data_IF_209418295657
#
_entry.id   IF_209418295657
#
_cell.length_a   1.000
_cell.length_b   1.000
_cell.length_c   1.000
_cell.angle_alpha   90.00
_cell.angle_beta   90.00
_cell.angle_gamma   90.00
#
_symmetry.space_group_name_H-M   'P 1'
#
loop_
_entity.id
_entity.type
_entity.pdbx_description
1 polymer ?
#
# COMPACT_ATOMS: atom_id res chain seq x y z
N UNK A 1 -24.71 -17.21 -9.54
CA UNK A 1 -24.11 -15.77 -9.18
C UNK A 1 -22.69 -15.50 -8.14
N UNK A 2 -21.54 -15.80 -8.12
CA UNK A 2 -20.57 -15.53 -7.35
C UNK A 2 -19.49 -16.05 -7.86
N UNK A 3 -19.07 -14.36 -8.90
CA UNK A 3 -17.74 -14.18 -9.45
C UNK A 3 -16.63 -13.94 -7.75
N UNK A 4 -16.60 -15.49 -6.94
CA UNK A 4 -15.47 -15.36 -5.86
C UNK A 4 -14.44 -14.49 -6.61
N UNK A 5 -14.56 -13.51 -7.21
CA UNK A 5 -13.00 -12.88 -7.96
C UNK A 5 -11.99 -12.33 -6.42
N UNK A 6 -11.33 -13.47 -6.20
CA UNK A 6 -9.87 -12.75 -5.36
C UNK A 6 -9.29 -11.54 -5.90
N UNK A 7 -10.45 -10.38 -5.71
CA UNK A 7 -10.43 -8.94 -5.42
C UNK A 7 -9.48 -8.55 -4.69
N UNK A 8 -8.34 -8.65 -4.84
CA UNK A 8 -7.24 -8.16 -3.92
C UNK A 8 -7.52 -6.81 -3.59
N UNK A 9 -8.01 -6.31 -2.17
CA UNK A 9 -8.35 -4.98 -2.27
C UNK A 9 -7.50 -4.39 -1.54
N UNK A 10 -7.40 -2.85 -1.83
CA UNK A 10 -6.38 -1.39 -1.29
C UNK A 10 -7.04 -1.57 0.21
N UNK A 11 -6.11 -1.35 1.10
CA UNK A 11 -6.36 -0.71 2.46
C UNK A 11 -5.07 0.20 2.90
N UNK A 12 -6.13 1.42 3.66
CA UNK A 12 -4.93 2.18 4.19
C UNK A 12 -5.25 2.31 5.48
N UNK A 13 -3.78 2.01 6.32
CA UNK A 13 -3.62 1.91 7.71
C UNK A 13 -2.69 3.11 7.88
N UNK A 14 -2.61 4.61 8.76
CA UNK A 14 -1.65 5.15 9.28
C UNK A 14 -0.22 5.88 8.17
N UNK A 15 -1.66 5.95 7.37
CA UNK A 15 -0.63 6.43 6.01
C UNK A 15 0.03 5.42 5.39
N UNK A 16 -0.03 4.02 5.86
CA UNK A 16 0.77 3.11 4.62
C UNK A 16 -0.50 2.47 3.44
N UNK A 17 -0.11 2.05 2.79
CA UNK A 17 -0.84 1.46 1.70
C UNK A 17 -0.76 -0.42 1.78
N UNK A 18 -1.67 -0.73 2.42
CA UNK A 18 -1.84 -2.55 2.52
C UNK A 18 -2.56 -3.15 0.98
N UNK A 19 -2.04 -4.45 0.82
CA UNK A 19 -3.39 -5.11 -0.27
C UNK A 19 -3.47 -6.61 0.47
N UNK A 20 -4.34 -7.01 0.48
CA UNK A 20 -4.77 -7.99 0.76
C UNK A 20 -6.23 -8.58 0.13
N UNK A 21 -6.86 -9.85 0.73
CA UNK A 21 -8.30 -10.62 0.07
C UNK A 21 -9.30 -9.92 0.87
N UNK A 22 -9.06 -9.52 2.37
CA UNK A 22 -9.93 -8.86 2.87
C UNK A 22 -9.31 -7.68 3.72
N UNK A 23 -10.00 -6.83 4.60
CA UNK A 23 -9.52 -5.36 5.31
C UNK A 23 -9.05 -5.88 6.37
N UNK A 24 -9.65 -6.80 6.79
CA UNK A 24 -8.54 -7.66 8.51
C UNK A 24 -7.39 -8.34 7.88
N UNK A 25 -6.98 -8.96 6.38
CA UNK A 25 -6.12 -9.58 6.65
C UNK A 25 -4.85 -9.17 5.75
N UNK A 26 -4.15 -7.90 5.82
CA UNK A 26 -3.33 -7.55 4.71
C UNK A 26 -2.04 -8.94 4.58
N UNK A 27 -1.92 -8.62 3.25
CA UNK A 27 -0.86 -9.43 2.71
C UNK A 27 0.52 -8.90 2.54
N UNK A 28 0.59 -7.78 2.25
CA UNK A 28 1.45 -7.25 1.46
C UNK A 28 1.27 -5.19 1.55
N UNK A 29 2.43 -4.59 2.02
CA UNK A 29 2.21 -3.52 2.37
C UNK A 29 3.15 -2.47 0.71
N UNK A 30 3.22 -1.37 0.20
CA UNK A 30 3.39 -0.93 -0.71
C UNK A 30 4.19 -0.45 0.46
N UNK A 31 5.81 -0.19 -0.60
CA UNK A 31 6.94 0.20 -0.46
C UNK A 31 7.63 0.71 -1.44
N UNK A 32 7.22 2.41 -1.14
CA UNK A 32 7.80 3.34 -2.27
C UNK A 32 8.88 3.87 -2.67
N UNK A 33 9.78 3.04 -1.40
CA UNK A 33 11.54 3.35 -1.99
C UNK A 33 11.55 1.45 -2.93
N UNK A 34 10.95 0.61 -3.43
CA UNK A 34 10.85 -0.41 -4.04
C UNK A 34 9.77 -0.20 -5.30
N UNK A 35 8.85 0.76 -4.99
CA UNK A 35 8.05 1.28 -6.43
C UNK A 35 6.99 -0.11 -6.61
N UNK A 36 6.80 -0.59 -5.34
CA UNK A 36 6.03 -2.06 -5.00
C UNK A 36 5.75 -2.59 -3.89
N UNK A 37 4.53 -3.01 -3.83
CA UNK A 37 3.96 -4.00 -2.62
C UNK A 37 5.58 -5.23 -2.71
N UNK A 38 5.64 -4.79 -0.71
CA UNK A 38 6.77 -6.30 -0.14
C UNK A 38 5.44 -6.71 0.61
N UNK A 39 5.89 -8.38 0.24
CA UNK A 39 5.34 -8.71 1.88
C UNK A 39 5.47 -8.08 3.25
N UNK A 40 3.94 -8.13 3.74
CA UNK A 40 3.87 -7.41 4.96
C UNK A 40 4.52 -8.35 6.21
N UNK A 41 5.16 -7.75 6.93
CA UNK A 41 5.74 -8.46 7.94
C UNK A 41 4.87 -9.23 8.82
N UNK A 42 3.66 -8.80 8.96
CA UNK A 42 2.57 -9.59 9.88
C UNK A 42 1.37 -10.29 9.17
N UNK A 43 1.57 -9.95 7.64
CA UNK A 43 0.73 -11.71 7.04
C UNK A 43 0.54 -12.50 7.51
N UNK A 44 -1.08 -12.87 7.55
CA UNK A 44 -1.44 -14.26 8.51
C UNK A 44 -2.34 -14.19 9.16
N UNK A 45 -1.61 -12.66 9.95
CA UNK A 45 -2.53 -11.97 11.50
C UNK A 45 -3.98 -11.43 10.91
N UNK A 46 -4.94 -11.93 11.54
CA UNK A 46 -5.63 -11.29 11.36
C UNK A 46 -6.05 -10.24 12.29
N UNK A 47 -6.46 -9.10 11.57
CA UNK A 47 -6.20 -7.81 12.31
C UNK A 47 -7.85 -7.68 12.87
N UNK A 48 -8.43 -6.97 13.68
CA UNK A 48 -9.57 -6.37 13.75
C UNK A 48 -10.50 -5.23 12.36
N UNK A 49 -11.39 -5.37 12.80
CA UNK A 49 -12.09 -4.93 11.92
C UNK A 49 -12.31 -3.19 11.47
N UNK A 50 -11.82 -2.48 12.27
CA UNK A 50 -11.16 -1.02 12.32
C UNK A 50 -9.79 -0.98 12.65
N UNK A 51 -9.03 -1.53 11.79
CA UNK A 51 -7.63 -1.57 11.91
C UNK A 51 -7.27 -1.24 10.85
N UNK A 52 -7.89 -0.42 9.84
CA UNK A 52 -7.52 0.02 8.40
C UNK A 52 -8.99 -0.01 7.80
N UNK A 53 -9.17 1.22 6.58
CA UNK A 53 -10.09 1.86 5.61
C UNK A 53 -9.97 0.89 4.27
N UNK A 54 -10.93 0.48 3.63
CA UNK A 54 -10.46 -0.28 2.43
C UNK A 54 -10.91 1.52 1.55
N UNK A 55 -9.94 1.15 0.36
CA UNK A 55 -9.51 2.08 -0.60
C UNK A 55 -10.08 1.56 -2.31
N UNK A 56 -10.82 1.98 -2.90
CA UNK A 56 -10.98 2.64 -4.36
C UNK A 56 -9.67 2.11 -5.21
N UNK A 57 -9.57 1.51 -6.50
CA UNK A 57 -8.26 1.39 -6.73
C UNK A 57 -7.34 3.40 -7.59
N UNK A 58 -8.86 3.70 -7.49
CA UNK A 58 -7.95 5.61 -8.00
C UNK A 58 -7.27 6.36 -6.78
N UNK A 59 -7.95 6.19 -5.30
CA UNK A 59 -7.67 6.27 -4.25
C UNK A 59 -6.05 5.71 -3.60
N UNK A 60 -5.74 4.13 -4.12
CA UNK A 60 -4.65 3.92 -3.84
C UNK A 60 -3.87 4.25 -4.56
N UNK A 61 -4.06 4.24 -6.03
CA UNK A 61 -2.91 5.09 -7.03
C UNK A 61 -2.26 6.29 -6.74
N UNK A 62 -3.76 7.29 -6.28
CA UNK A 62 -3.08 8.39 -5.77
C UNK A 62 -2.00 8.54 -4.62
N UNK A 63 -2.47 7.38 -3.74
CA UNK A 63 -1.38 7.28 -2.44
C UNK A 63 -0.02 6.59 -3.35
N UNK A 64 -0.02 5.89 -3.54
CA UNK A 64 1.38 5.04 -4.42
C UNK A 64 1.94 6.51 -5.00
N UNK A 65 1.49 7.27 -6.06
CA UNK A 65 2.53 8.57 -6.04
C UNK A 65 2.33 9.40 -5.42
N UNK A 66 1.78 9.44 -4.55
CA UNK A 66 1.93 10.74 -3.28
C UNK A 66 3.19 10.24 -3.01
N UNK A 67 2.91 8.77 -2.03
CA UNK A 67 4.25 7.67 -1.55
C UNK A 67 5.97 8.44 -2.17
N UNK A 68 5.54 8.28 -3.98
CA UNK A 68 6.60 7.93 -4.73
C UNK A 68 7.09 9.79 -4.86
N UNK A 69 6.66 10.82 -4.60
CA UNK A 69 6.93 11.92 -4.45
C UNK A 69 7.19 12.65 -3.30
N UNK A 70 6.87 12.06 -1.97
CA UNK A 70 6.92 12.29 -0.97
C UNK A 70 8.50 11.56 -0.50
N UNK A 71 8.88 10.60 -1.61
CA UNK A 71 10.31 10.31 -1.05
C UNK A 71 11.13 11.24 -1.79
N UNK A 72 11.86 12.27 -0.83
CA UNK A 72 12.75 12.95 -1.49
C UNK A 72 14.20 12.10 -2.38
N UNK A 73 13.88 12.52 -3.66
CA UNK A 73 14.96 11.68 -4.44
C UNK A 73 15.77 12.89 -3.54
N UNK A 74 16.85 12.16 -3.39
CA UNK A 74 18.25 12.49 -2.84
C UNK A 74 18.30 13.65 -3.88
N UNK A 75 18.39 14.85 -4.01
CA UNK A 75 19.38 15.77 -5.05
C UNK A 75 20.36 14.96 -5.11
N UNK A 76 20.55 14.71 -6.13
CA UNK A 76 21.94 13.99 -6.73
C UNK A 76 22.43 15.09 -6.55
N UNK A 77 23.48 15.31 -5.44
CA UNK A 77 24.59 16.18 -5.36
C UNK A 77 25.18 15.90 -5.96
N UNK A 78 25.40 16.51 -7.55
CA UNK A 78 25.65 16.06 -8.79
C UNK A 78 25.16 17.56 -9.62
N UNK A 79 25.48 18.65 -9.31
CA UNK A 79 26.42 19.64 -10.19
C UNK A 79 26.37 21.49 -9.55
N UNK A 80 27.09 21.94 -9.71
CA UNK A 80 27.22 23.56 -9.07
C UNK A 80 28.36 23.35 -7.67
N UNK A 81 29.38 23.43 -7.82
CA UNK A 81 30.64 23.99 -8.75
C UNK A 81 31.70 23.90 -8.19
#
# INVERSE_FOLDING_TARGET
MSNTENAMIFIENEGALFRGPARGVPQEVWSAREGRFVPYGQAGQIKPVDWGHTLSEDEAQAMMDAARAEMPSRPSSSEQI
#
